data_IF_137164656899
#
_entry.id   IF_137164656899
#
_cell.length_a   1.000
_cell.length_b   1.000
_cell.length_c   1.000
_cell.angle_alpha   90.00
_cell.angle_beta   90.00
_cell.angle_gamma   90.00
#
_symmetry.space_group_name_H-M   'P 1'
#
loop_
_entity.id
_entity.type
_entity.pdbx_description
1 polymer ?
#
# COMPACT_ATOMS: atom_id res chain seq x y z
N UNK A 1 -9.71 -31.35 20.48
CA UNK A 1 -8.86 -30.07 20.58
C UNK A 1 -10.20 -29.28 19.73
N UNK A 2 -10.51 -28.91 18.72
CA UNK A 2 -11.61 -28.09 18.28
C UNK A 2 -12.94 -27.95 18.86
N UNK A 3 -13.39 -29.36 19.43
CA UNK A 3 -14.56 -29.42 20.04
C UNK A 3 -14.49 -28.51 21.07
N UNK A 4 -13.37 -28.61 21.84
CA UNK A 4 -13.09 -27.66 23.24
C UNK A 4 -13.00 -26.28 22.70
N UNK A 5 -12.57 -25.54 21.71
CA UNK A 5 -12.51 -24.57 21.44
C UNK A 5 -14.34 -24.12 20.93
N UNK A 6 -15.03 -25.34 20.56
CA UNK A 6 -16.23 -24.72 20.14
C UNK A 6 -17.40 -24.65 21.14
N UNK A 7 -16.96 -25.60 22.29
CA UNK A 7 -17.73 -25.95 23.45
C UNK A 7 -17.39 -24.28 24.43
N UNK A 8 -16.02 -23.86 24.91
CA UNK A 8 -15.81 -22.95 25.52
C UNK A 8 -16.58 -21.58 24.71
N UNK A 9 -16.54 -21.88 23.10
CA UNK A 9 -17.09 -20.82 22.69
C UNK A 9 -18.55 -20.58 22.80
N UNK A 10 -19.39 -21.83 22.60
CA UNK A 10 -20.99 -21.45 22.91
C UNK A 10 -21.09 -21.57 24.51
N UNK A 11 -20.31 -21.76 25.40
CA UNK A 11 -20.45 -20.89 26.83
C UNK A 11 -20.23 -19.69 27.23
N UNK A 12 -18.81 -18.89 26.46
CA UNK A 12 -18.76 -17.71 26.16
C UNK A 12 -19.58 -17.29 25.14
N UNK A 13 -20.71 -17.19 24.78
CA UNK A 13 -21.31 -16.72 23.74
C UNK A 13 -21.32 -15.06 23.64
N UNK A 14 -21.28 -14.54 24.66
CA UNK A 14 -21.27 -12.73 24.93
C UNK A 14 -20.39 -12.38 24.56
N UNK A 15 -19.24 -13.09 25.47
CA UNK A 15 -17.81 -12.31 24.53
C UNK A 15 -17.59 -12.39 23.41
N UNK A 16 -17.80 -14.02 22.59
CA UNK A 16 -17.53 -13.86 21.51
C UNK A 16 -18.54 -12.96 20.38
N UNK A 17 -19.32 -13.01 21.11
CA UNK A 17 -20.39 -11.72 20.19
C UNK A 17 -19.93 -10.36 20.32
N UNK A 18 -19.24 -9.95 21.55
CA UNK A 18 -18.48 -8.44 21.69
C UNK A 18 -17.60 -8.64 20.56
N UNK A 19 -16.57 -9.52 21.01
CA UNK A 19 -15.46 -9.89 19.72
C UNK A 19 -15.84 -9.59 18.30
N UNK A 20 -16.78 -10.44 18.06
CA UNK A 20 -17.34 -10.37 16.89
C UNK A 20 -17.67 -8.61 16.50
N UNK A 21 -18.42 -8.17 16.52
CA UNK A 21 -18.90 -6.65 16.97
C UNK A 21 -17.86 -5.99 16.95
N UNK A 22 -16.77 -6.25 17.28
CA UNK A 22 -15.37 -5.40 18.12
C UNK A 22 -14.87 -5.44 16.40
N UNK A 23 -14.64 -6.89 15.92
CA UNK A 23 -14.01 -7.04 14.44
C UNK A 23 -14.75 -6.56 13.14
N UNK A 24 -16.29 -6.22 13.89
CA UNK A 24 -17.22 -5.93 12.31
C UNK A 24 -16.80 -4.27 12.47
N UNK A 25 -16.79 -3.62 13.66
CA UNK A 25 -16.46 -1.93 13.65
C UNK A 25 -15.50 -1.80 12.80
N UNK A 26 -14.09 -2.36 13.60
CA UNK A 26 -12.50 -2.64 12.83
C UNK A 26 -12.45 -2.71 11.76
N UNK A 27 -12.96 -3.78 11.02
CA UNK A 27 -13.23 -4.26 9.31
C UNK A 27 -13.82 -3.19 9.33
N UNK A 28 -14.84 -2.75 9.04
CA UNK A 28 -15.92 -1.06 8.78
C UNK A 28 -14.67 -0.12 8.41
N UNK A 29 -14.60 0.25 9.56
CA UNK A 29 -13.54 1.31 9.91
C UNK A 29 -12.35 1.05 9.11
N UNK A 30 -11.46 0.17 8.88
CA UNK A 30 -10.42 -0.10 7.78
C UNK A 30 -10.71 -0.20 6.65
N UNK A 31 -11.60 -0.54 6.15
CA UNK A 31 -12.47 -0.67 5.21
C UNK A 31 -12.49 0.41 4.26
N UNK A 32 -13.20 1.50 4.78
CA UNK A 32 -13.39 3.13 4.98
C UNK A 32 -12.09 3.82 4.70
N UNK A 33 -11.13 3.15 5.20
CA UNK A 33 -9.64 3.90 5.67
C UNK A 33 -8.71 3.22 4.27
N UNK A 34 -8.90 2.67 3.65
CA UNK A 34 -8.24 1.86 2.37
C UNK A 34 -7.98 2.84 1.63
N UNK A 35 -6.54 3.46 1.03
CA UNK A 35 -6.62 4.18 -0.08
C UNK A 35 -7.11 3.39 -1.08
N UNK A 36 -8.35 3.93 -1.96
CA UNK A 36 -8.75 3.00 -3.00
C UNK A 36 -8.06 3.61 -4.07
N UNK A 37 -7.31 3.44 -5.04
CA UNK A 37 -6.70 3.83 -6.36
C UNK A 37 -7.46 3.13 -7.75
N UNK A 38 -8.03 4.26 -8.81
CA UNK A 38 -8.70 3.70 -9.77
C UNK A 38 -7.94 2.71 -10.58
N UNK A 39 -6.99 2.35 -10.44
CA UNK A 39 -5.63 1.72 -11.13
C UNK A 39 -4.19 0.79 -10.35
N UNK A 40 -3.92 0.00 -10.26
CA UNK A 40 -2.92 0.26 -9.71
C UNK A 40 -1.85 0.51 -10.65
N UNK A 41 -0.82 1.46 -9.53
CA UNK A 41 0.03 2.04 -10.30
C UNK A 41 1.15 0.96 -10.80
N UNK A 42 1.24 0.86 -12.64
CA UNK A 42 2.09 0.44 -13.19
C UNK A 42 3.49 0.65 -13.70
N UNK A 43 4.00 2.16 -13.48
CA UNK A 43 5.01 2.87 -13.61
C UNK A 43 5.86 2.31 -12.84
N UNK A 44 7.36 2.38 -13.93
CA UNK A 44 8.75 1.85 -13.07
C UNK A 44 9.20 2.88 -11.98
N UNK A 45 9.88 2.49 -11.00
CA UNK A 45 10.95 3.14 -10.55
C UNK A 45 11.99 3.62 -11.06
N UNK A 46 11.86 5.45 -11.80
CA UNK A 46 12.34 5.73 -12.29
C UNK A 46 13.68 6.61 -11.62
N UNK A 47 14.35 7.08 -11.81
CA UNK A 47 15.29 8.44 -11.71
C UNK A 47 15.68 9.27 -12.48
N UNK A 48 15.14 9.92 -12.58
CA UNK A 48 15.51 10.93 -13.82
C UNK A 48 16.36 12.19 -13.41
N UNK A 49 17.86 12.23 -14.14
CA UNK A 49 18.33 13.12 -13.79
C UNK A 49 17.97 13.90 -15.17
N UNK A 50 18.12 15.65 -14.49
CA UNK A 50 18.26 16.53 -15.59
C UNK A 50 19.05 17.59 -15.42
N UNK A 51 20.00 17.89 -15.98
CA UNK A 51 21.17 18.29 -16.44
C UNK A 51 21.08 19.61 -17.30
N UNK A 52 21.26 21.38 -16.62
CA UNK A 52 21.13 22.14 -17.58
C UNK A 52 22.24 22.81 -17.97
N UNK A 53 22.09 22.99 -19.31
CA UNK A 53 23.50 23.80 -20.15
C UNK A 53 22.77 24.37 -21.15
N UNK A 54 23.02 25.97 -20.95
CA UNK A 54 22.47 27.08 -21.67
C UNK A 54 23.43 26.91 -22.51
N UNK A 55 24.88 27.47 -22.36
CA UNK A 55 25.65 27.62 -23.42
C UNK A 55 26.66 26.37 -24.34
N UNK A 56 26.11 25.32 -23.92
CA UNK A 56 26.36 24.02 -24.57
C UNK A 56 25.26 23.86 -26.03
N UNK A 57 26.25 23.22 -27.51
CA UNK A 57 24.84 23.22 -28.71
C UNK A 57 24.67 21.50 -28.15
N UNK A 58 23.76 21.38 -28.58
CA UNK A 58 22.90 19.92 -28.30
C UNK A 58 23.84 18.69 -28.50
N UNK A 59 24.96 18.87 -29.73
CA UNK A 59 25.98 17.96 -29.55
C UNK A 59 27.21 17.79 -28.44
N UNK A 60 27.10 19.13 -28.06
CA UNK A 60 28.26 18.69 -27.10
C UNK A 60 27.46 18.38 -25.41
N UNK A 61 26.02 18.85 -25.15
CA UNK A 61 25.51 18.71 -24.00
C UNK A 61 25.20 17.02 -24.00
N UNK A 62 24.79 16.20 -25.66
CA UNK A 62 25.48 15.05 -25.93
C UNK A 62 26.28 14.39 -25.49
N UNK A 63 27.29 14.61 -25.98
CA UNK A 63 28.91 14.29 -25.94
C UNK A 63 29.53 14.63 -24.18
N UNK A 64 29.06 15.32 -23.85
CA UNK A 64 29.80 16.19 -22.25
C UNK A 64 29.31 15.78 -21.39
N UNK A 65 27.83 15.62 -21.57
CA UNK A 65 26.68 15.58 -20.02
C UNK A 65 25.65 14.51 -20.34
N UNK A 66 25.39 14.03 -21.11
CA UNK A 66 24.48 13.05 -21.41
C UNK A 66 25.02 11.42 -21.70
N UNK A 67 26.28 11.32 -22.56
CA UNK A 67 27.05 9.98 -22.87
C UNK A 67 28.59 9.94 -21.61
N UNK A 68 28.56 11.06 -20.51
CA UNK A 68 29.34 11.04 -19.90
C UNK A 68 30.16 9.59 -18.89
#
# INVERSE_FOLDING_TARGET
MLNKIIQFSIKNKLVIGLFTLALIIWGVYSAKKLPIDAVPDITNNQVQIITISPSLAAQEVEQLISFP
#
